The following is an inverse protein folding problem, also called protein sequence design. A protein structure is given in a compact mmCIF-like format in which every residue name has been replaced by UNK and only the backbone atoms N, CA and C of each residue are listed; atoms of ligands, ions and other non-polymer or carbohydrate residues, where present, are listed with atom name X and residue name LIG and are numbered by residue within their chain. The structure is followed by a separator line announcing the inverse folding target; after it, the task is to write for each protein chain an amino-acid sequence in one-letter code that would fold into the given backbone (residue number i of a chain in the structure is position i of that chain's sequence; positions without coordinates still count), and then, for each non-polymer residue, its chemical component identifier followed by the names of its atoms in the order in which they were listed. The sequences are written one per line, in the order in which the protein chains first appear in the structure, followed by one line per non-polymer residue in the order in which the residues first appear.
data_IF_492675257060
#
_entry.id   IF_492675257060
#
_cell.length_a   1.000
_cell.length_b   1.000
_cell.length_c   1.000
_cell.angle_alpha   90.00
_cell.angle_beta   90.00
_cell.angle_gamma   90.00
#
_symmetry.space_group_name_H-M   'P 1'
#
loop_
_entity.id
_entity.type
_entity.pdbx_description
1 polymer ?
#
# COMPACT_ATOMS: atom_id res chain seq x y z
N UNK A 1 10.99 -26.95 16.47
CA UNK A 1 10.60 -25.57 16.75
C UNK A 1 9.04 -25.41 16.21
N UNK A 2 8.31 -25.14 15.79
CA UNK A 2 6.62 -24.53 15.20
C UNK A 2 5.77 -23.74 16.40
N UNK A 3 5.45 -22.85 15.99
CA UNK A 3 4.42 -22.16 16.64
C UNK A 3 3.80 -20.94 15.78
N UNK A 4 3.09 -21.42 14.88
CA UNK A 4 2.12 -20.46 14.05
C UNK A 4 1.05 -20.36 15.02
N UNK A 5 0.50 -18.64 15.21
CA UNK A 5 -0.85 -18.52 15.58
C UNK A 5 -0.85 -18.49 17.35
N UNK A 6 -0.72 -17.22 17.52
CA UNK A 6 -1.65 -16.89 19.13
C UNK A 6 -1.34 -15.16 19.08
N UNK A 7 -2.50 -14.79 19.13
CA UNK A 7 -2.83 -13.27 19.34
C UNK A 7 -4.77 -13.80 19.28
N UNK A 8 -5.39 -13.56 19.71
CA UNK A 8 -6.00 -12.68 20.93
C UNK A 8 -7.58 -12.36 19.33
N UNK A 9 -8.54 -11.91 20.68
CA UNK A 9 -10.01 -11.31 19.30
C UNK A 9 -9.87 -10.05 19.82
N UNK A 10 -8.30 -8.95 20.05
CA UNK A 10 -8.47 -7.96 19.69
C UNK A 10 -7.32 -7.62 18.32
N UNK A 11 -7.31 -8.44 17.66
CA UNK A 11 -6.41 -7.89 16.17
C UNK A 11 -7.30 -7.49 15.11
N UNK A 12 -8.18 -6.60 15.79
CA UNK A 12 -8.48 -5.48 14.55
C UNK A 12 -7.79 -4.41 13.90
N UNK A 13 -7.53 -4.97 12.95
CA UNK A 13 -6.88 -4.06 12.35
C UNK A 13 -5.40 -4.13 11.83
N UNK A 14 -5.01 -4.63 10.66
CA UNK A 14 -3.24 -4.64 10.65
C UNK A 14 -3.13 -3.35 10.70
N UNK A 15 -1.80 -2.90 10.74
CA UNK A 15 -1.14 -1.72 10.76
C UNK A 15 -1.32 -0.86 9.24
N UNK A 16 -2.41 -0.74 9.10
CA UNK A 16 -3.01 0.00 8.13
C UNK A 16 -3.54 1.72 8.50
N UNK A 17 -2.41 2.46 8.77
CA UNK A 17 -2.96 3.79 8.38
C UNK A 17 -3.73 4.26 6.95
N UNK A 18 -4.69 5.08 6.83
CA UNK A 18 -5.15 5.60 5.33
C UNK A 18 -4.12 7.02 5.96
N UNK A 19 -3.32 6.91 4.48
CA UNK A 19 -2.69 8.25 4.16
C UNK A 19 -3.56 9.64 3.41
N UNK A 20 -3.75 10.50 4.65
CA UNK A 20 -3.98 11.55 4.64
C UNK A 20 -3.41 12.43 3.22
N UNK A 21 -4.31 13.19 2.19
CA UNK A 21 -3.70 13.73 1.08
C UNK A 21 -3.22 13.19 -0.10
N UNK A 22 -3.54 12.00 0.15
CA UNK A 22 -4.03 11.04 -1.25
C UNK A 22 -5.18 11.64 -2.17
N UNK A 23 -5.07 11.60 -3.30
CA UNK A 23 -6.10 11.30 -4.61
C UNK A 23 -6.98 9.97 -4.14
N UNK A 24 -5.83 8.90 -3.93
CA UNK A 24 -6.70 7.64 -4.09
C UNK A 24 -7.33 7.12 -2.54
N UNK A 25 -8.47 6.92 -2.62
CA UNK A 25 -9.05 6.86 -1.02
C UNK A 25 -8.85 5.47 -0.50
N UNK A 26 -8.22 4.57 -0.64
CA UNK A 26 -8.39 3.29 -0.45
C UNK A 26 -6.32 3.06 -0.14
N UNK A 27 -5.42 4.14 -0.35
CA UNK A 27 -4.37 4.21 -0.24
C UNK A 27 -3.64 3.97 1.36
N UNK A 28 -3.20 2.47 1.59
CA UNK A 28 -2.75 2.02 2.83
C UNK A 28 -1.29 2.15 2.98
N UNK A 29 -0.79 2.14 4.02
CA UNK A 29 0.22 1.43 4.73
C UNK A 29 0.81 0.45 5.41
N UNK A 30 2.02 0.01 5.06
CA UNK A 30 2.66 -0.97 5.76
C UNK A 30 3.73 -0.70 6.47
N UNK A 31 3.83 -1.11 7.78
CA UNK A 31 5.25 -0.61 8.64
C UNK A 31 5.86 -2.11 8.77
N UNK A 32 6.63 -2.70 8.14
CA UNK A 32 8.04 -3.64 8.38
C UNK A 32 8.96 -3.57 8.91
N UNK A 33 9.26 -3.04 10.00
CA UNK A 33 10.65 -2.89 11.02
C UNK A 33 10.84 -0.84 10.26
N UNK A 34 11.74 -1.11 9.59
CA UNK A 34 12.20 0.21 9.01
C UNK A 34 11.72 0.87 7.76
N UNK A 35 11.18 -0.25 7.00
CA UNK A 35 10.34 0.30 6.06
C UNK A 35 9.36 0.45 5.96
N UNK A 36 8.30 1.78 5.33
CA UNK A 36 7.33 1.70 4.80
C UNK A 36 6.94 1.34 3.23
N UNK A 37 6.01 0.58 3.23
CA UNK A 37 5.02 0.67 1.71
C UNK A 37 4.05 1.04 1.56
N UNK A 38 3.84 1.78 0.77
CA UNK A 38 2.72 2.61 0.29
C UNK A 38 1.91 1.32 -0.78
N UNK A 39 0.72 0.95 -0.51
CA UNK A 39 0.08 -0.03 -0.98
C UNK A 39 -1.83 0.24 -1.31
N UNK A 40 -2.37 -0.34 -2.42
CA UNK A 40 -3.35 -0.46 -2.04
C UNK A 40 -4.13 -2.09 -2.47
N UNK A 41 -5.57 -2.09 -2.45
CA UNK A 41 -5.88 -3.48 -2.48
C UNK A 41 -6.96 -2.87 -3.79
N UNK A 42 -6.86 -3.67 -4.73
CA UNK A 42 -7.53 -3.47 -6.02
C UNK A 42 -9.00 -4.20 -5.85
N UNK A 43 -9.89 -3.86 -6.62
CA UNK A 43 -11.39 -4.53 -7.20
C UNK A 43 -10.95 -5.93 -6.88
N UNK A 44 -10.00 -6.77 -7.62
CA UNK A 44 -9.94 -8.27 -7.74
C UNK A 44 -8.84 -8.91 -6.68
N UNK A 45 -9.39 -8.40 -5.45
CA UNK A 45 -8.85 -8.57 -3.53
C UNK A 45 -7.04 -8.79 -4.17
N UNK A 46 -6.47 -8.24 -5.10
CA UNK A 46 -4.78 -8.21 -5.10
C UNK A 46 -4.43 -7.29 -4.32
N UNK A 47 -3.65 -7.50 -3.51
CA UNK A 47 -2.21 -5.91 -3.24
C UNK A 47 -1.27 -5.88 -4.25
N UNK A 48 -1.81 -4.40 -4.22
CA UNK A 48 -0.64 -3.72 -5.60
C UNK A 48 0.22 -2.67 -4.73
N UNK A 49 1.55 -3.22 -4.27
CA UNK A 49 2.70 -2.60 -4.09
C UNK A 49 2.86 -0.85 -5.28
N UNK A 50 3.41 0.16 -4.69
CA UNK A 50 2.95 0.95 -5.32
C UNK A 50 4.88 1.37 -5.03
N UNK A 51 4.84 1.80 -4.27
CA UNK A 51 6.16 2.42 -3.38
C UNK A 51 6.48 2.02 -2.22
N UNK A 52 7.80 1.83 -1.81
CA UNK A 52 8.44 1.16 -1.06
C UNK A 52 9.80 2.41 -0.38
N UNK A 53 9.73 2.45 0.76
CA UNK A 53 11.16 2.85 1.09
C UNK A 53 11.40 3.09 2.54
N UNK A 54 13.42 3.11 2.66
CA UNK A 54 13.82 2.71 3.75
C UNK A 54 14.20 3.67 4.45
N UNK A 55 13.64 5.34 4.38
CA UNK A 55 14.01 6.66 4.77
C UNK A 55 13.92 6.99 6.42
N UNK A 56 14.58 5.95 6.78
CA UNK A 56 14.39 6.23 8.49
C UNK A 56 14.89 7.41 8.54
N UNK A 57 13.75 8.18 9.24
CA UNK A 57 13.97 9.68 9.66
C UNK A 57 13.50 11.19 9.04
N UNK A 58 13.78 10.62 7.80
CA UNK A 58 13.03 11.46 6.64
C UNK A 58 11.38 11.28 6.00
N UNK A 59 10.96 11.17 7.07
CA UNK A 59 9.33 10.45 6.49
C UNK A 59 8.42 11.55 5.74
N UNK A 60 8.27 12.38 6.32
CA UNK A 60 7.77 13.88 6.07
C UNK A 60 7.94 14.45 4.57
N UNK A 61 9.39 14.03 4.32
CA UNK A 61 10.04 14.84 2.78
C UNK A 61 9.43 13.40 2.00
N UNK A 62 10.17 12.24 2.34
CA UNK A 62 9.66 10.99 2.17
C UNK A 62 7.71 10.79 1.24
N UNK A 63 6.92 11.20 2.18
CA UNK A 63 5.47 10.99 2.09
C UNK A 63 5.35 12.10 0.66
N UNK A 64 5.92 13.40 0.89
CA UNK A 64 5.73 14.44 -0.51
C UNK A 64 6.17 13.77 -2.13
N UNK A 65 7.46 13.00 -1.83
CA UNK A 65 8.02 12.17 -2.94
C UNK A 65 6.60 11.09 -3.16
N UNK A 66 6.50 10.31 -2.31
CA UNK A 66 6.34 8.67 -2.70
C UNK A 66 4.71 8.57 -3.07
N UNK A 67 3.95 10.02 -2.13
CA UNK A 67 2.22 9.85 -2.44
C UNK A 67 1.83 10.19 -3.86
N UNK A 68 2.45 10.87 -4.26
CA UNK A 68 2.15 11.80 -5.77
C UNK A 68 2.71 10.04 -6.70
N UNK A 69 4.10 9.86 -6.50
CA UNK A 69 4.55 8.27 -7.29
C UNK A 69 3.74 7.47 -7.30
N UNK A 70 2.89 6.86 -6.24
CA UNK A 70 1.87 6.10 -5.25
C UNK A 70 0.46 6.40 -6.57
N UNK A 71 0.31 7.61 -6.60
CA UNK A 71 -0.88 7.88 -7.82
C UNK A 71 -0.27 7.22 -8.78
N UNK A 72 0.29 8.12 -9.87
CA UNK A 72 0.75 7.70 -10.71
C UNK A 72 0.74 6.09 -10.87
N UNK A 73 1.85 5.60 -10.35
CA UNK A 73 1.46 4.40 -10.81
C UNK A 73 0.56 3.40 -10.55
N UNK A 74 -1.03 3.96 -9.57
CA UNK A 74 -2.17 3.27 -9.79
C UNK A 74 -2.78 3.62 -10.37
N UNK A 75 -2.59 4.80 -11.33
CA UNK A 75 -3.43 4.99 -12.41
C UNK A 75 -2.66 4.55 -13.75
N UNK A 76 -1.56 3.95 -14.31
CA UNK A 76 -1.16 3.29 -14.96
C UNK A 76 -1.89 1.47 -14.74
N UNK A 77 -1.51 1.50 -13.76
CA UNK A 77 -2.11 -0.23 -13.15
C UNK A 77 -3.92 0.01 -13.63
N UNK A 78 -4.37 0.75 -13.09
CA UNK A 78 -5.75 0.88 -13.78
C UNK A 78 -6.04 0.42 -14.91
N UNK A 79 -5.32 1.40 -16.30
CA UNK A 79 -5.05 1.50 -17.14
C UNK A 79 -5.01 -0.21 -17.97
N UNK A 80 -3.58 -0.28 -17.65
CA UNK A 80 -3.28 -1.46 -17.94
C UNK A 80 -4.18 -2.72 -17.45
N UNK A 81 -5.08 -2.98 -16.49
CA UNK A 81 -5.41 -4.06 -15.83
C UNK A 81 -6.97 -4.31 -16.90
N UNK A 82 -7.71 -2.66 -16.90
CA UNK A 82 -8.74 -2.72 -17.60
C UNK A 82 -8.62 -2.92 -19.12
N UNK A 83 -7.63 -2.80 -20.06
CA UNK A 83 -6.73 -3.09 -21.03
C UNK A 83 -6.75 -4.66 -21.49
N UNK A 84 -6.24 -5.62 -20.19
CA UNK A 84 -5.99 -6.43 -20.36
C UNK A 84 -7.18 -7.62 -19.56
N UNK A 85 -8.28 -6.81 -18.98
CA UNK A 85 -9.65 -7.52 -18.58
C UNK A 85 -10.14 -7.35 -19.85
N UNK A 86 -10.27 -6.75 -20.66
CA UNK A 86 -11.33 -6.05 -22.36
C UNK A 86 -10.59 -6.85 -23.07
N UNK A 87 -9.30 -7.60 -23.31
CA UNK A 87 -9.01 -8.77 -24.17
C UNK A 87 -9.70 -10.36 -24.04
N UNK A 88 -10.26 -10.47 -24.82
CA UNK A 88 -11.09 -11.58 -25.57
C UNK A 88 -10.35 -13.17 -25.44
#
# INVERSE_FOLDING_TARGET
MGALAEGGPGLDRPLVDTIVGSKIQNLKELRPGSVRILFVFDPWRSSVLLVAGDKAGQWNAWYREAIPLAEDRYDRYLKERQAEESRP
#
